data_IF_910660858307
#
_entry.id   IF_910660858307
#
_cell.length_a   1.000
_cell.length_b   1.000
_cell.length_c   1.000
_cell.angle_alpha   90.00
_cell.angle_beta   90.00
_cell.angle_gamma   90.00
#
_symmetry.space_group_name_H-M   'P 1'
#
loop_
_entity.id
_entity.type
_entity.pdbx_description
1 polymer ?
#
# COMPACT_ATOMS: atom_id res chain seq x y z
N UNK A 1 0.15 -35.18 -4.05
CA UNK A 1 0.58 -34.15 -4.87
C UNK A 1 0.53 -33.06 -4.34
N UNK A 2 1.15 -31.81 -4.63
CA UNK A 2 1.00 -30.43 -4.40
C UNK A 2 -0.75 -29.91 -4.46
N UNK A 3 -1.46 -29.41 -3.89
CA UNK A 3 -2.75 -28.71 -4.31
C UNK A 3 -2.68 -27.51 -5.51
N UNK A 4 -3.44 -27.67 -6.16
CA UNK A 4 -3.77 -26.81 -7.51
C UNK A 4 -4.26 -25.00 -6.83
N UNK A 5 -4.09 -23.76 -7.59
CA UNK A 5 -4.06 -22.94 -7.13
C UNK A 5 -5.65 -22.98 -7.33
N UNK A 6 -6.74 -23.70 -7.74
CA UNK A 6 -7.99 -23.92 -7.62
C UNK A 6 -8.58 -24.42 -6.45
N UNK A 7 -7.77 -25.63 -5.51
CA UNK A 7 -8.50 -26.43 -4.92
C UNK A 7 -7.56 -25.33 -3.40
N UNK A 8 -6.34 -24.45 -3.90
CA UNK A 8 -6.28 -23.61 -2.30
C UNK A 8 -7.26 -22.28 -2.24
N UNK A 9 -7.52 -21.80 -3.56
CA UNK A 9 -9.19 -21.03 -3.43
C UNK A 9 -9.78 -21.57 -2.70
N UNK A 10 -10.45 -22.94 -3.27
CA UNK A 10 -11.73 -23.19 -2.61
C UNK A 10 -11.59 -23.83 -1.12
N UNK A 11 -10.46 -23.63 -0.50
CA UNK A 11 -9.78 -24.31 0.82
C UNK A 11 -9.77 -22.85 1.32
N UNK A 12 -9.69 -21.58 1.10
CA UNK A 12 -8.87 -20.53 1.22
C UNK A 12 -11.10 -19.70 1.85
N UNK A 13 -11.63 -20.23 0.45
CA UNK A 13 -13.54 -19.76 0.59
C UNK A 13 -14.17 -20.68 2.00
N UNK A 14 -13.47 -21.77 1.83
CA UNK A 14 -14.22 -22.95 3.07
C UNK A 14 -13.46 -21.98 4.21
N UNK A 15 -12.50 -21.25 4.82
CA UNK A 15 -12.42 -21.13 6.37
C UNK A 15 -13.14 -19.93 6.67
N UNK A 16 -13.34 -20.44 8.34
CA UNK A 16 -14.37 -19.18 8.93
C UNK A 16 -13.50 -18.33 9.30
N UNK A 17 -11.91 -17.95 9.79
CA UNK A 17 -10.81 -17.19 9.82
C UNK A 17 -10.21 -17.07 8.71
N UNK A 18 -9.79 -15.92 7.73
CA UNK A 18 -8.70 -15.85 7.37
C UNK A 18 -8.13 -14.41 7.90
N UNK A 19 -6.42 -14.88 8.02
CA UNK A 19 -5.91 -14.11 8.90
C UNK A 19 -5.59 -12.85 7.86
N UNK A 20 -4.44 -12.96 7.05
CA UNK A 20 -4.40 -11.94 5.79
C UNK A 20 -5.85 -11.14 5.07
N UNK A 21 -6.80 -10.54 6.26
CA UNK A 21 -7.88 -10.03 4.93
C UNK A 21 -8.78 -8.96 5.02
N UNK A 22 -8.98 -8.58 4.34
CA UNK A 22 -9.90 -6.96 4.45
C UNK A 22 -11.32 -7.94 4.37
N UNK A 23 -12.54 -7.69 5.32
CA UNK A 23 -13.78 -8.03 5.03
C UNK A 23 -14.41 -7.70 3.80
N UNK A 24 -14.28 -8.19 2.71
CA UNK A 24 -14.80 -7.91 1.61
C UNK A 24 -16.08 -8.83 1.39
N UNK A 25 -17.26 -8.19 1.08
CA UNK A 25 -18.95 -9.05 0.61
C UNK A 25 -17.91 -9.31 -1.01
N UNK A 26 -19.17 -10.20 -1.46
CA UNK A 26 -19.23 -10.45 -2.52
C UNK A 26 -19.48 -9.20 -3.59
N UNK A 27 -18.99 -9.33 -4.95
CA UNK A 27 -19.67 -8.40 -5.93
C UNK A 27 -20.78 -8.09 -5.66
N UNK A 28 -21.62 -8.57 -5.46
CA UNK A 28 -23.22 -8.14 -6.01
C UNK A 28 -23.55 -7.83 -4.16
N UNK A 29 -22.90 -8.27 -3.11
CA UNK A 29 -23.33 -7.35 -1.87
C UNK A 29 -22.63 -5.60 -1.92
N UNK A 30 -21.71 -5.40 -2.56
CA UNK A 30 -21.13 -4.54 -2.97
C UNK A 30 -21.38 -3.25 -3.90
N UNK A 31 -22.09 -3.79 -5.14
CA UNK A 31 -22.91 -3.33 -6.03
C UNK A 31 -23.96 -3.02 -5.32
N UNK A 32 -24.56 -3.62 -4.50
CA UNK A 32 -25.97 -2.97 -3.70
C UNK A 32 -25.87 -1.92 -2.97
N UNK A 33 -24.53 -2.46 -1.74
CA UNK A 33 -24.02 -1.46 -1.00
C UNK A 33 -24.03 0.06 -1.74
N UNK A 34 -23.13 -0.11 -2.93
CA UNK A 34 -22.85 1.37 -3.73
C UNK A 34 -24.28 1.82 -4.12
N UNK A 35 -25.17 1.10 -4.63
CA UNK A 35 -26.36 1.76 -5.10
C UNK A 35 -27.21 2.54 -3.91
N UNK A 36 -27.34 1.31 -2.97
CA UNK A 36 -27.94 2.03 -1.46
C UNK A 36 -27.33 3.08 -1.33
N UNK A 37 -25.91 3.63 -1.06
CA UNK A 37 -25.66 4.57 -0.88
C UNK A 37 -25.34 5.85 -1.56
N UNK A 38 -25.56 5.65 -3.18
CA UNK A 38 -26.06 6.53 -4.00
C UNK A 38 -27.32 7.11 -4.02
N UNK A 39 -28.48 6.28 -3.49
CA UNK A 39 -29.57 6.77 -3.33
C UNK A 39 -29.51 7.83 -2.23
N UNK A 40 -29.19 7.58 -1.12
CA UNK A 40 -29.39 8.04 0.29
C UNK A 40 -28.35 9.65 0.37
N UNK A 41 -27.43 9.39 -1.04
CA UNK A 41 -26.59 10.51 -1.24
C UNK A 41 -26.82 11.67 -2.54
N UNK A 42 -28.35 10.72 -3.35
CA UNK A 42 -28.69 11.50 -4.80
C UNK A 42 -27.69 11.60 -5.26
N UNK A 43 -26.71 10.79 -5.86
CA UNK A 43 -25.18 10.91 -6.42
C UNK A 43 -26.34 10.84 -7.90
N UNK A 44 -25.74 11.43 -8.79
CA UNK A 44 -26.08 11.67 -10.22
C UNK A 44 -24.67 11.43 -10.82
N UNK A 45 -24.67 10.97 -11.76
CA UNK A 45 -23.47 10.30 -12.57
C UNK A 45 -22.33 11.79 -13.15
N UNK A 46 -20.99 11.71 -13.22
CA UNK A 46 -20.49 12.56 -13.51
C UNK A 46 -20.40 12.30 -15.29
N UNK A 47 -19.58 13.75 -15.49
CA UNK A 47 -19.42 13.28 -17.27
C UNK A 47 -17.87 13.81 -17.37
N UNK A 48 -16.96 12.99 -17.86
CA UNK A 48 -15.63 13.15 -17.73
C UNK A 48 -14.61 13.49 -16.46
N UNK A 49 -15.84 13.04 -15.52
CA UNK A 49 -15.12 13.86 -14.12
C UNK A 49 -15.35 15.01 -13.65
N UNK A 50 -16.27 15.24 -14.65
CA UNK A 50 -16.66 16.80 -14.33
C UNK A 50 -18.10 16.99 -13.52
N UNK A 51 -18.59 16.53 -12.16
CA UNK A 51 -19.64 16.24 -11.11
C UNK A 51 -19.24 16.43 -9.94
N UNK A 52 -20.56 16.66 -9.39
CA UNK A 52 -20.25 16.71 -8.39
C UNK A 52 -19.96 15.38 -6.80
N UNK A 53 -20.10 14.35 -7.01
CA UNK A 53 -19.98 13.30 -6.13
C UNK A 53 -18.33 13.41 -6.80
N UNK A 54 -17.30 13.27 -7.86
CA UNK A 54 -16.12 13.18 -8.17
C UNK A 54 -15.46 14.85 -7.57
N UNK A 55 -15.94 15.96 -7.14
CA UNK A 55 -15.34 17.21 -7.16
C UNK A 55 -15.90 17.06 -5.49
N UNK A 56 -16.64 17.07 -4.99
CA UNK A 56 -16.87 16.47 -3.61
C UNK A 56 -15.73 15.58 -2.58
N UNK A 57 -15.50 14.92 -3.73
CA UNK A 57 -14.46 13.27 -2.69
C UNK A 57 -12.74 13.96 -3.71
N UNK A 58 -12.72 14.69 -4.17
CA UNK A 58 -11.49 15.20 -4.84
C UNK A 58 -10.99 16.41 -3.60
N UNK A 59 -12.03 17.44 -3.56
CA UNK A 59 -11.98 18.20 -2.39
C UNK A 59 -11.65 17.70 -0.90
N UNK A 60 -12.84 16.42 -0.38
CA UNK A 60 -12.69 15.87 0.68
C UNK A 60 -11.16 15.17 1.13
N UNK A 61 -10.21 14.88 -0.07
CA UNK A 61 -9.08 14.25 0.03
C UNK A 61 -8.22 14.85 -0.08
N UNK A 62 -7.96 15.88 -0.34
CA UNK A 62 -7.44 17.57 -0.79
C UNK A 62 -7.24 17.83 0.80
N UNK A 63 -8.22 18.23 1.06
CA UNK A 63 -8.40 18.89 2.83
C UNK A 63 -7.91 18.07 4.05
N UNK A 64 -8.26 16.63 3.69
CA UNK A 64 -7.47 15.81 4.86
C UNK A 64 -5.98 15.35 4.37
N UNK A 65 -5.24 15.84 3.21
CA UNK A 65 -3.81 15.78 3.03
C UNK A 65 -3.54 17.55 3.06
N UNK A 66 -4.03 18.28 3.21
CA UNK A 66 -3.68 19.30 3.11
C UNK A 66 -3.06 20.14 2.33
N UNK A 67 -3.48 19.96 1.57
CA UNK A 67 -3.17 20.37 -0.11
C UNK A 67 -4.60 21.21 -0.82
N UNK A 68 -4.01 21.73 -1.59
CA UNK A 68 -4.76 23.14 -2.35
C UNK A 68 -6.15 22.32 -2.99
N UNK A 69 -5.35 21.16 -3.74
CA UNK A 69 -6.43 20.45 -4.57
C UNK A 69 -6.18 18.80 -5.17
N UNK A 70 -7.10 18.17 -4.95
CA UNK A 70 -6.94 16.73 -5.53
C UNK A 70 -7.35 16.65 -6.85
N UNK A 71 -6.85 15.73 -7.61
CA UNK A 71 -7.58 15.05 -8.81
C UNK A 71 -7.64 12.97 -8.49
N UNK A 72 -8.65 12.97 -8.93
CA UNK A 72 -8.87 11.33 -9.31
C UNK A 72 -8.75 10.85 -10.49
N UNK A 73 -7.50 9.71 -10.38
CA UNK A 73 -7.58 8.88 -11.29
C UNK A 73 -7.66 7.26 -11.12
N UNK A 74 -7.95 6.69 -12.54
CA UNK A 74 -8.32 5.29 -12.63
C UNK A 74 -7.55 4.41 -11.66
N UNK A 75 -6.57 4.82 -11.65
CA UNK A 75 -5.53 4.11 -11.69
C UNK A 75 -4.12 4.30 -10.63
N UNK A 76 -3.46 3.71 -9.85
CA UNK A 76 -2.10 4.47 -9.43
C UNK A 76 -1.39 4.86 -10.03
N UNK A 77 -0.91 3.63 -11.20
CA UNK A 77 0.11 3.94 -11.79
C UNK A 77 0.08 5.20 -12.90
N UNK A 78 -0.83 5.48 -13.21
CA UNK A 78 -1.76 6.69 -14.03
C UNK A 78 -1.24 8.13 -13.19
N UNK A 79 -1.42 8.08 -11.81
CA UNK A 79 -1.99 9.26 -11.12
C UNK A 79 -0.03 9.40 -10.66
N UNK A 80 1.03 8.72 -10.75
CA UNK A 80 2.48 8.20 -10.76
C UNK A 80 3.35 8.95 -11.95
N UNK A 81 2.15 8.22 -12.68
CA UNK A 81 3.21 8.35 -14.34
C UNK A 81 3.06 9.74 -14.75
N UNK A 82 1.90 10.67 -14.06
CA UNK A 82 1.58 12.13 -14.37
C UNK A 82 2.62 12.62 -13.40
N UNK A 83 2.86 12.74 -12.32
CA UNK A 83 3.68 13.36 -11.19
C UNK A 83 4.98 13.12 -11.70
N UNK A 84 5.38 12.36 -12.18
CA UNK A 84 6.69 12.04 -12.50
C UNK A 84 6.90 12.82 -13.80
N UNK A 85 6.32 13.44 -14.75
CA UNK A 85 6.12 13.91 -16.01
C UNK A 85 5.93 15.25 -15.93
N UNK A 86 5.27 16.03 -14.75
CA UNK A 86 5.22 16.73 -14.58
C UNK A 86 6.05 17.75 -13.81
N UNK A 87 7.09 17.07 -13.09
CA UNK A 87 8.12 17.18 -12.42
C UNK A 87 8.99 17.03 -13.23
N UNK A 88 9.16 16.59 -14.16
CA UNK A 88 10.39 16.64 -15.25
C UNK A 88 10.47 17.61 -15.87
N UNK A 89 8.99 18.09 -16.39
CA UNK A 89 9.05 18.92 -17.53
C UNK A 89 8.93 20.27 -16.94
N UNK A 90 8.15 20.57 -15.40
CA UNK A 90 8.75 21.65 -14.62
C UNK A 90 10.67 22.33 -14.34
N UNK A 91 11.46 20.70 -13.61
CA UNK A 91 12.57 21.11 -13.74
C UNK A 91 13.52 21.00 -15.23
N UNK A 92 13.02 20.54 -16.60
CA UNK A 92 13.25 20.62 -17.54
C UNK A 92 15.01 19.12 -17.42
N UNK A 93 14.38 18.43 -16.47
CA UNK A 93 14.99 17.08 -16.64
C UNK A 93 14.61 16.15 -16.62
N UNK A 94 15.07 14.85 -17.16
CA UNK A 94 14.86 13.14 -17.54
C UNK A 94 15.07 12.59 -16.01
N UNK A 95 15.34 12.81 -15.35
CA UNK A 95 15.83 12.00 -14.34
C UNK A 95 15.00 12.40 -12.91
N UNK A 96 14.87 11.42 -11.87
CA UNK A 96 14.26 11.33 -10.79
C UNK A 96 14.69 10.28 -10.02
N UNK A 97 14.47 10.62 -8.37
CA UNK A 97 15.36 9.44 -7.65
C UNK A 97 13.79 9.01 -7.14
N UNK A 98 14.20 7.77 -6.94
CA UNK A 98 13.05 6.71 -6.41
C UNK A 98 13.69 5.75 -5.52
N UNK A 99 13.09 5.24 -4.19
CA UNK A 99 13.42 4.04 -3.74
C UNK A 99 14.16 2.72 -4.38
N UNK A 100 15.11 2.36 -4.23
CA UNK A 100 15.42 0.49 -5.24
C UNK A 100 14.57 -0.68 -5.26
N UNK A 101 13.31 -0.85 -4.01
CA UNK A 101 12.26 -1.26 -4.38
C UNK A 101 11.05 -0.68 -4.41
N UNK A 102 11.34 0.50 -5.36
CA UNK A 102 9.73 1.31 -5.19
C UNK A 102 8.99 0.50 -6.08
N UNK A 103 7.40 0.33 -6.08
CA UNK A 103 6.59 -0.28 -6.54
C UNK A 103 6.97 -0.14 -7.89
N UNK A 104 7.12 1.78 -8.79
CA UNK A 104 7.40 2.17 -9.87
C UNK A 104 8.80 1.51 -10.62
N UNK A 105 9.74 0.97 -9.62
CA UNK A 105 10.73 0.25 -10.23
C UNK A 105 10.29 -1.18 -10.37
N UNK A 106 9.28 -2.33 -10.24
CA UNK A 106 9.25 -3.43 -9.96
C UNK A 106 7.70 -3.67 -10.16
N UNK A 107 6.97 -2.96 -10.62
CA UNK A 107 5.69 -3.30 -10.49
C UNK A 107 4.54 -3.06 -11.40
N UNK A 108 5.23 -1.76 -12.14
CA UNK A 108 4.80 -0.52 -13.15
C UNK A 108 5.46 -1.14 -14.64
N UNK A 109 6.38 -2.33 -14.79
CA UNK A 109 6.59 -2.45 -16.15
C UNK A 109 7.49 -1.29 -16.62
N UNK A 110 8.04 -0.63 -16.19
CA UNK A 110 8.77 0.75 -16.30
C UNK A 110 8.45 1.47 -16.87
N UNK A 111 7.14 1.84 -16.98
CA UNK A 111 6.24 2.84 -17.57
C UNK A 111 6.54 3.90 -17.80
N UNK A 112 7.61 4.77 -16.29
CA UNK A 112 7.78 5.76 -16.81
C UNK A 112 8.92 5.94 -17.81
N UNK A 113 10.10 4.81 -17.80
CA UNK A 113 10.80 5.25 -19.20
C UNK A 113 9.93 4.40 -20.46
N UNK A 114 9.58 3.89 -20.19
CA UNK A 114 8.83 3.08 -21.99
C UNK A 114 7.58 4.41 -22.29
N UNK A 115 7.00 5.17 -21.60
CA UNK A 115 5.57 6.13 -22.19
C UNK A 115 6.28 7.64 -21.85
N UNK A 116 7.09 7.90 -20.95
CA UNK A 116 7.41 9.43 -20.37
C UNK A 116 9.21 9.60 -20.68
N UNK A 117 10.10 8.68 -21.26
CA UNK A 117 11.52 8.89 -21.60
C UNK A 117 11.83 9.44 -20.20
N UNK A 118 11.49 9.10 -19.20
CA UNK A 118 12.76 9.72 -17.90
C UNK A 118 13.10 8.17 -17.12
N UNK A 119 14.04 8.62 -16.26
CA UNK A 119 14.98 8.07 -15.92
C UNK A 119 14.76 7.70 -14.48
N UNK A 120 15.09 6.43 -14.30
CA UNK A 120 14.92 6.37 -12.29
C UNK A 120 16.24 6.25 -11.82
N UNK A 121 16.46 6.89 -10.86
CA UNK A 121 17.65 7.09 -10.25
C UNK A 121 17.85 6.41 -8.54
N UNK A 122 18.49 4.80 -8.68
CA UNK A 122 18.27 4.42 -7.18
C UNK A 122 18.39 5.63 -6.20
N UNK A 123 18.36 5.48 -5.13
CA UNK A 123 18.28 6.59 -3.65
C UNK A 123 17.81 5.54 -2.57
N UNK A 124 18.71 5.21 -1.56
CA UNK A 124 18.61 4.33 0.01
C UNK A 124 19.18 3.15 -0.42
N UNK A 125 18.82 2.08 0.07
CA UNK A 125 18.97 0.67 0.90
C UNK A 125 17.53 0.43 0.52
N UNK A 126 17.63 -1.10 -0.22
CA UNK A 126 16.64 -1.94 -0.02
C UNK A 126 15.43 -2.75 1.09
N UNK A 127 16.33 -2.49 1.99
CA UNK A 127 15.85 -3.12 3.26
C UNK A 127 15.32 -2.01 4.50
N UNK A 128 15.20 -0.79 4.26
CA UNK A 128 15.15 0.14 5.42
C UNK A 128 14.54 1.17 3.85
N UNK A 129 13.78 2.07 5.08
CA UNK A 129 13.24 3.85 4.57
C UNK A 129 14.15 4.21 3.68
N UNK A 130 14.56 5.30 2.85
CA UNK A 130 14.93 6.59 2.25
C UNK A 130 15.54 7.60 3.65
N UNK A 131 16.28 7.72 3.57
CA UNK A 131 17.12 8.79 4.55
C UNK A 131 18.05 9.69 3.73
N UNK A 132 18.09 10.62 4.47
CA UNK A 132 18.46 12.01 4.30
C UNK A 132 20.21 11.81 3.48
N UNK A 133 20.69 11.20 4.26
CA UNK A 133 22.39 10.51 3.62
C UNK A 133 22.07 9.63 2.67
N UNK A 134 21.18 9.24 2.38
CA UNK A 134 21.02 8.71 0.84
C UNK A 134 21.27 9.50 0.29
N UNK A 135 20.60 10.59 -0.04
CA UNK A 135 20.24 11.52 -0.70
C UNK A 135 21.86 12.43 -1.30
N UNK A 136 22.32 12.54 -0.34
CA UNK A 136 24.02 12.88 -0.51
C UNK A 136 24.73 12.81 -1.25
N UNK A 137 24.56 10.63 -1.56
CA UNK A 137 25.43 10.20 -2.33
C UNK A 137 25.10 10.24 -3.72
N UNK A 138 23.87 10.39 -3.65
CA UNK A 138 23.20 11.04 -5.21
C UNK A 138 23.98 12.33 -6.45
N UNK A 139 24.87 11.76 -7.10
CA UNK A 139 25.23 12.97 -7.56
C UNK A 139 24.64 13.98 -9.35
N UNK A 140 23.85 13.06 -9.81
CA UNK A 140 22.81 13.14 -10.41
C UNK A 140 21.99 14.30 -10.08
N UNK A 141 21.49 15.31 -10.82
CA UNK A 141 20.05 16.96 -10.93
C UNK A 141 19.39 15.77 -10.99
N UNK A 142 18.07 15.73 -10.31
CA UNK A 142 16.72 15.27 -9.82
C UNK A 142 15.99 15.98 -10.48
N UNK A 143 15.04 15.81 -11.47
CA UNK A 143 13.34 16.60 -11.29
C UNK A 143 12.74 16.85 -9.90
N UNK A 144 12.45 15.20 -9.35
CA UNK A 144 12.07 15.33 -8.09
C UNK A 144 12.70 13.99 -7.55
N UNK A 145 11.77 13.65 -6.29
CA UNK A 145 12.34 12.54 -5.43
C UNK A 145 10.94 11.74 -4.95
N UNK A 146 10.88 10.67 -5.14
CA UNK A 146 9.79 9.79 -4.94
C UNK A 146 9.76 9.09 -3.72
N UNK A 147 9.33 9.22 -3.04
CA UNK A 147 9.31 8.89 -1.74
C UNK A 147 8.18 7.90 -0.87
N UNK A 148 8.00 6.77 -1.22
CA UNK A 148 6.97 5.96 -0.51
C UNK A 148 6.89 5.55 0.78
N UNK A 149 5.79 5.65 1.34
CA UNK A 149 4.99 5.81 2.83
C UNK A 149 4.43 5.43 2.91
N UNK A 150 4.08 4.31 3.02
CA UNK A 150 5.21 3.26 3.68
C UNK A 150 5.78 2.55 3.06
N UNK A 151 7.28 2.10 2.84
CA UNK A 151 7.52 0.67 1.78
C UNK A 151 7.21 -0.31 2.23
N UNK A 152 6.62 -0.63 0.68
CA UNK A 152 6.03 -2.20 1.22
C UNK A 152 6.86 -3.40 0.84
N UNK A 153 7.92 -3.14 0.17
CA UNK A 153 8.74 -4.39 0.25
C UNK A 153 9.97 -4.26 1.04
N UNK A 154 9.80 -3.61 1.63
CA UNK A 154 10.43 -3.28 3.29
C UNK A 154 9.86 -3.99 4.51
N UNK A 155 8.24 -4.33 4.50
CA UNK A 155 7.56 -5.63 5.38
C UNK A 155 6.61 -3.90 6.07
N UNK A 156 6.19 -2.84 5.53
CA UNK A 156 5.43 -1.48 5.53
C UNK A 156 6.45 -0.69 6.26
N UNK A 157 7.40 -0.50 6.29
CA UNK A 157 8.31 0.42 7.40
C UNK A 157 8.44 1.92 7.05
N UNK A 158 8.11 2.25 7.74
CA UNK A 158 8.41 3.93 7.70
C UNK A 158 9.55 4.15 8.17
N UNK A 159 10.19 5.88 8.17
CA UNK A 159 11.56 6.72 8.64
C UNK A 159 10.97 6.64 9.91
N UNK A 160 11.42 7.14 10.84
CA UNK A 160 11.42 7.88 11.55
C UNK A 160 10.62 9.62 12.07
N UNK A 161 10.02 9.93 12.44
CA UNK A 161 9.72 11.59 12.23
C UNK A 161 10.49 12.42 12.25
N UNK A 162 12.00 12.33 13.07
CA UNK A 162 12.86 13.09 13.12
C UNK A 162 13.52 12.86 11.41
N UNK A 163 13.65 11.26 11.06
CA UNK A 163 14.44 11.10 9.61
C UNK A 163 13.13 11.38 8.26
N UNK A 164 12.36 11.34 8.35
CA UNK A 164 11.32 12.38 7.63
C UNK A 164 11.53 13.36 7.36
N UNK A 165 11.80 14.09 8.10
CA UNK A 165 11.88 15.72 8.47
C UNK A 165 13.23 16.17 7.76
N UNK A 166 14.51 15.41 8.17
CA UNK A 166 15.77 15.20 7.89
C UNK A 166 15.74 15.18 5.90
N UNK A 167 14.87 14.34 5.78
CA UNK A 167 14.49 13.96 4.53
C UNK A 167 13.91 15.03 3.81
N UNK A 168 12.80 15.56 3.77
CA UNK A 168 11.80 16.88 3.85
C UNK A 168 13.16 18.11 3.56
N UNK A 169 13.94 18.27 4.27
CA UNK A 169 14.81 19.49 4.53
C UNK A 169 15.76 18.82 3.10
N UNK A 170 16.78 18.29 3.39
CA UNK A 170 17.81 17.71 2.34
C UNK A 170 17.18 17.87 1.59
N UNK A 171 16.36 17.22 0.91
CA UNK A 171 15.56 17.75 -0.82
C UNK A 171 15.25 18.96 -0.89
N UNK A 172 14.62 20.26 -0.03
CA UNK A 172 14.87 21.72 -0.16
C UNK A 172 15.48 22.34 -0.53
N UNK A 173 16.74 21.69 -0.01
CA UNK A 173 18.36 21.64 0.30
C UNK A 173 18.58 21.94 -1.11
N UNK A 174 18.72 20.93 -1.50
CA UNK A 174 18.49 20.74 -3.40
C UNK A 174 18.01 21.07 -4.31
N UNK A 175 16.70 21.72 -3.90
CA UNK A 175 15.36 22.22 -5.02
C UNK A 175 15.22 21.03 -5.42
N UNK A 176 14.75 19.73 -5.01
CA UNK A 176 14.52 19.00 -5.79
C UNK A 176 12.67 18.52 -5.28
N UNK A 177 11.91 18.90 -6.58
CA UNK A 177 10.69 18.54 -5.98
C UNK A 177 10.20 16.90 -5.36
N UNK A 178 9.43 17.40 -3.78
CA UNK A 178 9.11 16.08 -3.20
C UNK A 178 7.83 15.42 -3.69
N UNK A 179 7.72 14.22 -3.99
CA UNK A 179 6.52 13.27 -4.46
C UNK A 179 6.12 12.69 -3.51
N UNK A 180 4.98 11.94 -2.71
CA UNK A 180 4.76 11.12 -1.65
C UNK A 180 4.02 10.22 -2.85
N UNK A 181 4.49 8.82 -2.73
CA UNK A 181 3.84 7.34 -2.89
C UNK A 181 3.31 7.42 -1.88
N UNK A 182 2.04 7.46 -1.55
CA UNK A 182 1.23 7.43 -0.07
C UNK A 182 0.14 6.35 -0.62
N UNK A 183 0.30 5.38 -1.02
CA UNK A 183 -0.29 4.32 -2.03
C UNK A 183 -1.04 3.45 -0.52
N UNK A 184 -0.44 3.78 0.44
CA UNK A 184 -0.93 2.88 2.01
C UNK A 184 -0.77 4.16 3.17
N UNK A 185 -0.99 5.71 2.92
CA UNK A 185 -0.52 6.64 4.05
C UNK A 185 -1.63 6.44 4.91
N UNK A 186 -2.56 6.29 4.21
CA UNK A 186 -4.21 5.89 5.27
C UNK A 186 -3.68 5.24 7.10
N UNK A 187 -3.06 4.24 6.61
CA UNK A 187 -2.05 3.30 7.47
C UNK A 187 -0.97 3.88 8.47
N UNK A 188 -0.73 5.24 8.13
CA UNK A 188 0.88 5.71 8.61
C UNK A 188 0.88 6.75 9.95
N UNK A 189 -1.00 7.33 9.48
CA UNK A 189 -0.65 8.57 11.01
C UNK A 189 -0.48 7.66 12.32
N UNK A 190 -1.71 6.25 12.15
CA UNK A 190 -1.23 6.00 14.05
C UNK A 190 0.33 5.61 14.49
N UNK A 191 0.94 5.27 13.65
CA UNK A 191 2.35 5.06 14.00
C UNK A 191 3.17 6.50 14.20
N UNK A 192 3.07 7.51 13.75
CA UNK A 192 3.67 8.96 13.76
C UNK A 192 2.55 9.93 14.70
N UNK A 193 1.26 9.18 15.15
CA UNK A 193 0.54 9.99 16.37
C UNK A 193 0.32 11.47 15.71
N UNK A 194 0.13 11.29 14.71
CA UNK A 194 0.23 12.58 13.43
C UNK A 194 -0.93 12.89 12.81
N UNK A 195 -1.81 13.99 12.21
CA UNK A 195 -2.68 13.81 11.27
C UNK A 195 -2.26 13.02 10.09
N UNK A 196 -3.07 13.05 8.62
CA UNK A 196 -2.07 12.81 7.34
C UNK A 196 -2.19 14.44 6.63
N UNK A 197 -2.59 15.61 6.80
CA UNK A 197 -1.89 16.77 6.88
C UNK A 197 -0.53 17.02 7.12
N UNK A 198 -0.09 17.02 8.01
CA UNK A 198 0.91 16.97 9.08
C UNK A 198 1.91 16.24 8.57
N UNK A 199 1.57 14.77 8.19
CA UNK A 199 2.57 13.67 7.70
C UNK A 199 2.89 14.46 5.80
N UNK A 200 1.75 14.65 5.39
CA UNK A 200 2.26 15.33 3.88
C UNK A 200 2.58 16.54 3.82
N UNK A 201 2.76 17.52 4.68
CA UNK A 201 3.25 18.91 4.41
C UNK A 201 4.88 18.34 4.38
N UNK A 202 5.22 19.24 3.38
CA UNK A 202 6.68 19.83 2.92
C UNK A 202 6.56 18.56 1.52
N UNK A 203 6.13 17.72 1.42
CA UNK A 203 5.61 16.90 -0.28
C UNK A 203 5.19 17.98 -1.00
N UNK A 204 5.39 18.43 -2.00
CA UNK A 204 4.94 19.21 -3.23
C UNK A 204 3.50 18.55 -4.10
N UNK A 205 3.81 17.50 -4.33
CA UNK A 205 2.66 16.32 -4.45
C UNK A 205 2.16 15.23 -3.96
N UNK A 206 1.31 14.75 -2.96
CA UNK A 206 0.94 13.39 -2.75
C UNK A 206 0.28 12.52 -3.80
N UNK A 207 0.48 11.02 -3.61
CA UNK A 207 -0.48 10.23 -4.48
C UNK A 207 -0.42 8.99 -3.31
N UNK A 208 -1.78 9.41 -3.15
CA UNK A 208 -2.86 8.29 -2.39
C UNK A 208 -3.78 7.18 -2.88
N UNK A 209 -3.92 5.50 -2.81
CA UNK A 209 -4.48 4.96 -3.29
C UNK A 209 -5.89 5.17 -2.29
N UNK A 210 -6.74 4.66 -3.23
CA UNK A 210 -8.56 4.30 -2.42
C UNK A 210 -9.06 2.91 -2.53
N UNK A 211 -8.49 1.97 -2.65
CA UNK A 211 -8.81 0.59 -3.01
C UNK A 211 -7.87 -0.27 -1.95
N UNK A 212 -7.07 0.04 -1.76
CA UNK A 212 -6.06 -0.85 -0.50
C UNK A 212 -6.84 -1.12 0.80
N UNK A 213 -6.43 -0.35 1.60
CA UNK A 213 -7.24 -0.22 3.33
C UNK A 213 -8.32 0.34 3.08
N UNK A 214 -8.66 1.26 1.86
CA UNK A 214 -10.24 1.71 1.99
C UNK A 214 -11.54 0.80 1.61
N UNK A 215 -10.49 0.02 0.27
CA UNK A 215 -11.48 -1.31 0.02
C UNK A 215 -11.89 -0.68 -0.94
N UNK A 216 -12.24 0.62 -1.77
CA UNK A 216 -12.90 0.87 -3.00
C UNK A 216 -12.48 0.18 -3.97
N UNK A 217 -13.11 -0.24 -5.29
CA UNK A 217 -12.97 -0.83 -6.59
C UNK A 217 -12.15 -0.53 -6.71
N UNK A 218 -11.08 0.69 -7.45
CA UNK A 218 -10.23 0.68 -8.24
C UNK A 218 -9.84 2.56 -7.48
N UNK A 219 -9.02 2.98 -8.25
CA UNK A 219 -8.80 5.05 -8.30
C UNK A 219 -7.60 4.79 -7.17
N UNK A 220 -7.25 6.12 -7.67
CA UNK A 220 -5.91 7.40 -6.68
C UNK A 220 -6.67 8.39 -6.61
N UNK A 221 -6.11 9.32 -5.73
CA UNK A 221 -5.90 10.68 -5.78
C UNK A 221 -4.51 10.89 -5.96
N UNK A 222 -4.10 11.94 -6.66
CA UNK A 222 -3.34 12.34 -7.10
C UNK A 222 -3.42 14.56 -5.97
N UNK A 223 -2.71 14.48 -5.72
CA UNK A 223 -3.09 15.85 -4.89
C UNK A 223 -1.77 16.92 -4.44
N UNK A 224 -1.79 17.96 -4.80
CA UNK A 224 -0.72 19.38 -4.66
C UNK A 224 -1.23 20.21 -4.75
N UNK A 225 -0.86 21.49 -5.23
CA UNK A 225 -0.98 23.15 -5.57
C UNK A 225 -2.08 23.14 -6.62
N UNK A 226 -2.91 23.82 -7.16
CA UNK A 226 -4.04 23.84 -8.05
C UNK A 226 -3.16 24.13 -9.47
N UNK A 227 -1.78 24.54 -9.55
CA UNK A 227 -1.20 24.72 -10.97
C UNK A 227 -0.71 23.20 -11.55
N UNK A 228 -0.26 22.23 -10.54
CA UNK A 228 0.01 21.04 -10.58
C UNK A 228 -1.23 20.03 -10.83
N UNK A 229 -2.72 20.21 -10.66
CA UNK A 229 -3.65 19.54 -10.61
C UNK A 229 -4.41 19.86 -11.55
N UNK A 230 -3.70 20.96 -12.10
CA UNK A 230 -4.22 21.49 -13.61
C UNK A 230 -3.31 21.09 -14.48
N UNK A 231 -2.43 20.61 -14.35
CA UNK A 231 -1.15 19.71 -15.18
C UNK A 231 -1.81 18.12 -15.29
N UNK A 232 -1.53 17.77 -13.68
CA UNK A 232 -2.19 16.62 -13.50
C UNK A 232 -3.74 16.08 -14.47
N UNK A 233 -4.51 16.80 -14.47
CA UNK A 233 -5.96 16.55 -15.27
C UNK A 233 -5.32 16.53 -16.53
N UNK A 234 -4.70 17.54 -17.54
CA UNK A 234 -3.98 17.04 -18.54
C UNK A 234 -3.83 15.97 -18.99
N UNK A 235 -2.82 15.28 -18.02
CA UNK A 235 -1.59 14.42 -18.47
C UNK A 235 -3.21 13.03 -17.72
N UNK A 236 -3.44 13.08 -17.13
CA UNK A 236 -4.92 12.17 -16.57
C UNK A 236 -5.75 11.69 -18.25
N UNK A 237 -5.77 13.08 -19.02
CA UNK A 237 -6.51 12.49 -20.28
C UNK A 237 -5.66 11.83 -21.30
N UNK A 238 -4.02 12.58 -21.52
CA UNK A 238 -3.19 11.89 -22.50
C UNK A 238 -2.87 10.63 -22.04
N UNK A 239 -2.90 10.16 -20.70
CA UNK A 239 -3.02 8.79 -20.35
C UNK A 239 -4.24 7.83 -20.75
N UNK A 240 -5.39 8.44 -21.17
CA UNK A 240 -6.38 7.84 -21.30
C UNK A 240 -7.79 7.32 -19.68
N UNK A 241 -6.96 8.25 -19.00
CA UNK A 241 -7.61 8.42 -17.37
C UNK A 241 -9.65 9.04 -17.37
N UNK A 242 -9.47 9.78 -18.50
CA UNK A 242 -10.73 10.63 -18.36
C UNK A 242 -12.02 9.95 -19.32
N UNK A 243 -12.41 8.79 -17.99
CA UNK A 243 -13.26 8.43 -18.60
C UNK A 243 -14.83 8.85 -18.66
N UNK A 244 -15.71 8.24 -19.31
CA UNK A 244 -16.94 8.46 -19.11
C UNK A 244 -17.79 8.98 -18.27
N UNK A 245 -17.62 8.33 -17.54
CA UNK A 245 -18.03 7.91 -15.83
C UNK A 245 -17.61 7.80 -14.87
N UNK A 246 -16.90 8.59 -14.29
CA UNK A 246 -15.51 8.02 -12.77
C UNK A 246 -16.60 8.15 -11.45
N UNK A 247 -17.94 8.32 -11.80
CA UNK A 247 -18.79 8.41 -10.33
C UNK A 247 -18.57 6.80 -9.50
N UNK A 248 -18.81 5.51 -10.69
CA UNK A 248 -19.05 3.77 -10.21
C UNK A 248 -17.42 3.83 -9.26
N UNK A 249 -17.00 4.28 -9.41
CA UNK A 249 -15.23 4.06 -9.06
C UNK A 249 -15.14 5.09 -7.76
N UNK A 250 -15.87 6.10 -7.77
CA UNK A 250 -15.83 7.42 -6.62
C UNK A 250 -16.79 6.85 -5.30
N UNK A 251 -18.14 6.57 -5.76
CA UNK A 251 -18.38 5.88 -4.88
C UNK A 251 -18.25 5.11 -4.51
N UNK A 252 -17.89 3.94 -4.85
CA UNK A 252 -17.10 2.67 -4.33
C UNK A 252 -16.23 2.91 -3.00
N UNK A 253 -15.39 3.86 -3.20
CA UNK A 253 -14.45 4.83 -2.05
C UNK A 253 -14.67 5.61 -1.18
N UNK A 254 -15.95 6.26 -1.93
CA UNK A 254 -16.43 7.61 -0.95
C UNK A 254 -17.08 6.85 0.33
N UNK A 255 -18.28 6.26 0.12
CA UNK A 255 -19.62 5.25 0.76
C UNK A 255 -18.72 4.77 1.73
N UNK A 256 -17.60 4.38 2.04
CA UNK A 256 -16.17 3.61 2.89
C UNK A 256 -15.04 4.49 3.55
N UNK A 257 -14.86 5.75 3.09
CA UNK A 257 -13.52 6.41 3.39
C UNK A 257 -13.40 7.11 4.63
N UNK A 258 -14.38 7.67 5.04
CA UNK A 258 -14.53 8.30 6.71
C UNK A 258 -14.38 6.92 7.72
N UNK A 259 -15.24 5.73 7.70
CA UNK A 259 -15.36 4.64 8.39
C UNK A 259 -13.84 3.73 8.12
N UNK A 260 -13.72 3.59 7.51
CA UNK A 260 -12.05 2.80 6.91
C UNK A 260 -10.77 3.49 7.62
N UNK A 261 -10.78 5.15 7.77
CA UNK A 261 -9.73 5.98 7.99
C UNK A 261 -9.90 5.72 9.46
N UNK A 262 -11.20 5.47 10.10
CA UNK A 262 -11.72 5.56 11.66
C UNK A 262 -10.97 4.14 12.32
N UNK A 263 -10.61 3.19 11.69
CA UNK A 263 -10.24 1.66 11.52
C UNK A 263 -9.03 1.54 11.90
N UNK A 264 -8.43 2.69 10.98
CA UNK A 264 -6.49 2.50 11.01
C UNK A 264 -6.17 2.09 12.48
N UNK A 265 -6.52 3.20 13.67
CA UNK A 265 -5.72 3.49 14.71
C UNK A 265 -6.11 1.85 15.50
N UNK A 266 -6.69 0.63 15.20
CA UNK A 266 -7.13 -0.08 15.63
C UNK A 266 -6.41 -1.41 15.08
N UNK A 267 -6.04 -1.65 13.72
CA UNK A 267 -6.12 -2.08 12.74
C UNK A 267 -4.29 -2.11 13.14
N UNK A 268 -3.90 -1.01 13.15
CA UNK A 268 -2.08 -0.46 13.61
C UNK A 268 -1.76 -1.07 14.72
N UNK A 269 -2.81 -0.89 15.91
CA UNK A 269 -2.35 -2.00 16.95
C UNK A 269 -2.85 -3.60 17.66
N UNK A 270 -3.43 -3.75 16.56
CA UNK A 270 -3.61 -5.50 16.11
C UNK A 270 -2.34 -5.90 15.73
N UNK A 271 -2.03 -5.41 14.66
CA UNK A 271 -0.45 -5.64 14.27
C UNK A 271 0.47 -5.56 15.10
N UNK A 272 1.06 -4.82 16.03
CA UNK A 272 1.62 -4.65 16.84
C UNK A 272 1.31 -6.04 17.82
N UNK A 273 -0.04 -5.73 18.79
CA UNK A 273 -0.03 -6.77 19.53
C UNK A 273 0.11 -8.14 18.81
N UNK A 274 -0.44 -8.64 17.51
CA UNK A 274 0.42 -9.83 16.61
C UNK A 274 1.62 -10.25 16.65
N UNK A 275 2.36 -9.23 15.94
CA UNK A 275 3.63 -9.22 15.70
C UNK A 275 4.68 -9.48 16.92
N UNK A 276 4.25 -8.79 18.25
CA UNK A 276 4.66 -9.35 19.92
C UNK A 276 4.14 -10.92 20.18
N UNK A 277 3.09 -10.84 19.67
CA UNK A 277 2.76 -12.92 20.20
C UNK A 277 3.31 -14.12 19.22
N UNK A 278 3.83 -13.28 18.00
CA UNK A 278 4.65 -14.32 16.64
C UNK A 278 6.21 -13.93 17.14
N UNK A 279 6.36 -13.04 18.38
CA UNK A 279 7.88 -13.00 18.58
C UNK A 279 8.56 -14.18 19.25
N UNK A 280 9.80 -14.57 19.25
CA UNK A 280 9.78 -16.12 19.78
C UNK A 280 9.69 -17.22 18.86
N UNK A 281 8.67 -17.44 17.85
CA UNK A 281 8.41 -18.37 17.13
C UNK A 281 9.50 -19.16 16.44
N UNK A 282 9.75 -20.79 16.68
CA UNK A 282 11.11 -20.96 16.22
C UNK A 282 10.89 -20.84 14.31
N UNK A 283 12.04 -20.71 13.82
CA UNK A 283 12.23 -20.54 12.33
C UNK A 283 10.96 -19.44 11.79
N UNK A 284 10.78 -18.44 12.53
CA UNK A 284 9.91 -17.12 11.97
C UNK A 284 10.46 -15.69 12.70
N UNK A 285 10.27 -15.10 11.36
CA UNK A 285 10.72 -13.19 11.66
C UNK A 285 9.70 -12.84 11.23
N UNK A 286 9.36 -11.75 12.21
CA UNK A 286 9.13 -10.72 11.47
C UNK A 286 9.45 -9.57 10.93
N UNK A 287 9.26 -8.93 10.16
CA UNK A 287 9.74 -7.28 9.61
C UNK A 287 8.87 -6.71 9.34
N UNK A 288 8.83 -5.19 9.87
CA UNK A 288 10.12 -5.11 11.41
C UNK A 288 9.38 -5.92 12.33
N UNK A 289 9.59 -5.92 13.18
CA UNK A 289 9.85 -6.33 14.51
C UNK A 289 8.99 -6.01 15.38
N UNK A 290 8.66 -4.34 15.43
CA UNK A 290 7.00 -3.63 15.79
C UNK A 290 7.08 -3.04 14.64
N UNK A 291 5.39 -3.75 13.62
CA UNK A 291 5.06 -3.14 12.56
C UNK A 291 4.85 -1.64 12.45
N UNK A 292 5.12 -0.60 11.47
CA UNK A 292 4.94 0.55 11.76
C UNK A 292 3.73 0.89 10.70
N UNK A 293 2.91 0.01 10.67
CA UNK A 293 1.12 -0.38 10.11
C UNK A 293 0.83 -1.26 10.25
N UNK A 294 -0.03 -1.43 9.54
CA UNK A 294 -1.20 -2.55 9.85
C UNK A 294 -0.76 -4.23 8.93
N UNK A 295 0.58 -3.52 8.44
CA UNK A 295 1.50 -4.93 7.27
C UNK A 295 2.79 -4.83 8.18
N UNK A 296 2.61 -6.41 7.86
CA UNK A 296 4.40 -6.90 7.96
C UNK A 296 4.95 -7.56 7.12
N UNK A 297 5.93 -8.18 7.05
CA UNK A 297 6.94 -9.16 6.32
C UNK A 297 6.88 -10.61 7.81
N UNK A 298 6.66 -11.95 7.07
CA UNK A 298 6.77 -12.96 7.98
C UNK A 298 8.04 -13.51 6.98
N UNK A 299 9.07 -13.66 7.50
CA UNK A 299 9.74 -14.35 7.23
C UNK A 299 9.86 -16.08 8.11
N UNK A 300 10.18 -16.94 7.05
CA UNK A 300 9.79 -18.73 7.44
C UNK A 300 11.09 -19.12 6.80
N UNK A 301 11.70 -20.24 7.99
CA UNK A 301 12.62 -20.78 7.83
C UNK A 301 12.37 -22.17 7.04
N UNK A 302 11.87 -22.01 5.95
CA UNK A 302 11.27 -22.86 5.09
C UNK A 302 11.26 -22.31 3.50
N UNK A 303 11.01 -23.38 2.57
CA UNK A 303 10.97 -22.56 1.04
C UNK A 303 9.34 -22.88 1.35
N UNK A 304 8.91 -22.13 0.19
CA UNK A 304 7.24 -21.55 -0.42
C UNK A 304 6.68 -22.34 0.04
N UNK A 305 7.42 -23.87 -1.02
CA UNK A 305 6.18 -24.60 -1.25
C UNK A 305 6.39 -25.57 0.25
N UNK A 306 7.13 -25.79 0.78
CA UNK A 306 7.01 -26.16 2.23
C UNK A 306 6.00 -25.40 3.36
N UNK A 307 5.61 -24.29 3.23
CA UNK A 307 5.03 -23.69 4.20
C UNK A 307 3.72 -23.30 3.42
N UNK A 308 3.35 -23.27 2.05
CA UNK A 308 1.76 -23.53 1.69
C UNK A 308 1.12 -24.99 1.47
N UNK A 309 2.32 -25.82 1.88
CA UNK A 309 1.93 -27.14 1.73
C UNK A 309 1.17 -27.36 3.74
N UNK A 310 2.46 -26.88 4.19
CA UNK A 310 1.70 -26.97 6.20
C UNK A 310 0.95 -26.07 6.25
N UNK A 311 0.40 -25.25 6.14
CA UNK A 311 -0.54 -23.97 5.72
C UNK A 311 -1.76 -24.83 5.55
N UNK A 312 -1.87 -25.17 3.90
CA UNK A 312 -3.08 -25.88 3.67
C UNK A 312 -3.40 -26.99 4.87
N UNK A 313 -2.75 -28.23 5.11
CA UNK A 313 -2.74 -29.13 6.53
C UNK A 313 -3.64 -28.30 7.61
N UNK A 314 -2.99 -27.15 8.43
CA UNK A 314 -3.49 -26.52 9.31
C UNK A 314 -5.25 -25.96 8.74
N UNK A 315 -5.27 -25.04 7.93
CA UNK A 315 -6.73 -24.91 7.08
C UNK A 315 -7.46 -26.10 7.00
N UNK A 316 -7.06 -26.95 6.70
CA UNK A 316 -8.27 -28.08 6.62
C UNK A 316 -8.54 -28.65 7.79
N UNK A 317 -7.56 -28.46 8.72
CA UNK A 317 -8.16 -29.26 10.23
C UNK A 317 -8.61 -27.77 10.61
N UNK A 318 -8.46 -27.01 10.84
CA UNK A 318 -9.31 -25.54 11.56
C UNK A 318 -9.89 -24.68 11.39
N UNK A 319 -9.97 -24.90 10.14
CA UNK A 319 -10.72 -23.83 9.11
C UNK A 319 -10.14 -22.28 8.99
N UNK A 320 -8.99 -22.20 9.52
CA UNK A 320 -8.28 -21.40 9.86
C UNK A 320 -7.23 -20.70 8.65
N UNK A 321 -7.07 -19.60 7.60
CA UNK A 321 -5.74 -19.31 6.92
C UNK A 321 -4.70 -18.29 7.28
N UNK A 322 -3.88 -18.61 7.31
CA UNK A 322 -2.73 -17.96 8.34
C UNK A 322 -2.20 -17.45 7.07
N UNK A 323 -1.76 -17.74 5.73
CA UNK A 323 -0.60 -16.67 5.40
C UNK A 323 -1.51 -16.46 3.71
N UNK A 324 -0.89 -15.95 2.84
CA UNK A 324 -1.15 -16.00 1.34
C UNK A 324 -0.42 -16.55 1.10
N UNK A 325 0.01 -16.68 -0.15
CA UNK A 325 1.41 -17.02 -0.66
C UNK A 325 2.98 -16.71 -0.39
N UNK A 326 3.90 -17.34 -0.49
CA UNK A 326 5.19 -17.02 -0.03
C UNK A 326 6.12 -16.80 -1.33
N UNK A 327 6.68 -15.61 -1.27
CA UNK A 327 7.97 -15.89 -2.17
C UNK A 327 9.52 -16.22 -1.80
N UNK A 328 10.77 -16.95 -2.28
CA UNK A 328 11.56 -17.13 -1.77
C UNK A 328 12.61 -15.56 -1.30
N UNK A 329 13.39 -15.87 -0.16
CA UNK A 329 14.07 -14.71 -0.43
C UNK A 329 15.52 -14.68 -0.56
N UNK A 330 16.24 -13.60 -0.20
CA UNK A 330 17.77 -13.97 -0.71
C UNK A 330 18.51 -14.86 0.14
N UNK A 331 18.04 -15.28 1.24
CA UNK A 331 18.52 -16.30 2.54
C UNK A 331 18.25 -17.82 1.72
N UNK A 332 19.30 -18.70 1.01
CA UNK A 332 18.40 -19.85 0.43
C UNK A 332 17.66 -20.41 1.68
N UNK A 333 16.82 -21.45 1.34
CA UNK A 333 15.87 -21.93 1.98
C UNK A 333 14.66 -21.17 3.05
N UNK A 334 15.06 -20.01 2.87
CA UNK A 334 13.82 -19.02 3.55
C UNK A 334 12.88 -18.30 2.40
N UNK A 335 11.30 -18.34 2.96
CA UNK A 335 10.37 -17.70 2.20
C UNK A 335 9.83 -16.62 2.97
N UNK A 336 9.21 -15.85 2.07
CA UNK A 336 8.51 -14.56 2.89
C UNK A 336 7.20 -14.68 2.12
N UNK A 337 6.17 -14.30 3.34
CA UNK A 337 5.47 -14.50 3.40
C UNK A 337 4.32 -12.54 3.58
N UNK A 338 3.88 -11.46 2.80
CA UNK A 338 3.02 -10.22 3.22
C UNK A 338 1.85 -10.33 3.74
N UNK A 339 1.82 -10.17 5.24
CA UNK A 339 0.85 -10.23 5.78
C UNK A 339 0.00 -8.71 6.30
N UNK A 340 -0.98 -8.60 5.84
CA UNK A 340 -1.77 -8.00 6.34
C UNK A 340 -2.83 -7.83 7.33
N UNK A 341 -2.98 -6.93 8.53
CA UNK A 341 -3.62 -7.37 9.66
C UNK A 341 -5.07 -6.46 9.16
N UNK A 342 -6.04 -7.57 8.93
CA UNK A 342 -7.88 -6.30 8.37
C UNK A 342 -8.53 -6.72 9.26
N UNK A 343 -10.03 -6.87 8.78
CA UNK A 343 -11.37 -6.84 9.88
C UNK A 343 -10.88 -7.71 10.34
N UNK A 344 -11.22 -9.41 9.84
CA UNK A 344 -10.52 -10.23 10.13
C UNK A 344 -9.71 -10.65 11.38
N UNK A 345 -8.97 -10.34 11.78
CA UNK A 345 -8.05 -10.09 13.28
C UNK A 345 -8.67 -9.10 14.08
N UNK A 346 -9.88 -8.15 13.96
CA UNK A 346 -10.45 -7.17 15.07
C UNK A 346 -11.01 -7.80 16.05
N UNK A 347 -11.54 -9.34 15.34
CA UNK A 347 -12.69 -10.57 16.06
C UNK A 347 -11.95 -11.62 16.16
N UNK A 348 -10.87 -11.71 16.28
CA UNK A 348 -9.25 -13.03 16.56
C UNK A 348 -8.62 -12.11 17.37
N UNK A 349 -8.56 -12.72 18.73
CA UNK A 349 -7.12 -12.31 19.73
C UNK A 349 -5.63 -13.36 19.23
N UNK A 350 -5.44 -12.93 20.15
CA UNK A 350 -3.91 -13.95 19.88
C UNK A 350 -3.72 -15.48 20.63
N UNK A 351 -4.77 -14.89 21.60
CA UNK A 351 -5.18 -16.54 22.25
C UNK A 351 -5.54 -17.69 21.29
N UNK A 352 -5.89 -17.00 19.88
CA UNK A 352 -6.76 -18.37 18.45
C UNK A 352 -5.87 -17.83 17.40
N UNK A 353 -4.97 -17.00 17.49
CA UNK A 353 -3.91 -16.67 15.81
C UNK A 353 -2.87 -17.51 16.34
N UNK A 354 -1.97 -16.84 17.58
CA UNK A 354 -0.79 -17.68 17.57
C UNK A 354 -0.34 -19.27 17.75
N UNK A 355 -1.42 -19.97 18.85
CA UNK A 355 -1.18 -20.86 18.48
C UNK A 355 -0.83 -21.84 16.91
N UNK A 356 -1.69 -21.57 16.36
CA UNK A 356 -1.99 -21.60 15.02
C UNK A 356 -0.48 -21.51 14.03
N UNK A 357 -0.11 -20.55 14.81
CA UNK A 357 1.33 -20.38 13.61
C UNK A 357 2.32 -20.58 14.53
N UNK A 358 1.92 -21.20 16.28
CA UNK A 358 3.06 -22.01 16.52
C UNK A 358 3.34 -23.41 15.85
N UNK A 359 1.66 -24.10 15.56
CA UNK A 359 1.58 -25.11 15.03
C UNK A 359 2.36 -24.99 13.48
N UNK A 360 2.45 -23.74 12.58
CA UNK A 360 2.96 -24.12 10.97
C UNK A 360 4.40 -23.84 11.42
N UNK A 361 4.87 -23.39 12.46
CA UNK A 361 6.28 -23.36 12.88
C UNK A 361 6.85 -24.70 13.11
N UNK A 362 6.09 -25.76 13.95
CA UNK A 362 6.65 -27.00 14.11
C UNK A 362 6.24 -28.11 12.42
N UNK A 363 5.39 -27.52 12.00
CA UNK A 363 5.16 -28.62 10.96
C UNK A 363 6.51 -28.38 10.33
N UNK A 364 6.63 -27.28 9.88
CA UNK A 364 7.98 -26.22 9.20
C UNK A 364 9.32 -27.27 9.69
N UNK A 365 9.59 -27.25 10.96
CA UNK A 365 10.60 -27.93 11.56
C UNK A 365 10.75 -29.29 11.49
N UNK A 366 9.75 -30.04 11.85
CA UNK A 366 9.74 -31.30 10.83
C UNK A 366 9.62 -31.49 9.67
N UNK A 367 9.39 -30.72 8.64
CA UNK A 367 9.55 -31.07 7.78
C UNK A 367 10.89 -30.90 6.97
N UNK A 368 11.85 -30.49 7.75
CA UNK A 368 13.23 -30.08 7.54
C UNK A 368 14.32 -31.73 6.81
N UNK A 369 14.59 -31.73 6.09
CA UNK A 369 15.67 -32.97 6.06
C UNK A 369 16.68 -32.71 7.12
N UNK A 370 16.84 -34.28 7.48
CA UNK A 370 17.99 -33.82 8.92
C UNK A 370 19.55 -34.27 8.42
N UNK A 371 19.73 -33.03 8.77
CA UNK A 371 21.05 -32.53 8.08
C UNK A 371 22.18 -33.94 8.34
#
# INVERSE_FOLDING_TARGET
MPATPAERRALRRACSLVVPDFATGSAAEDFRAIADWCDANDVEHDAYGQGEVVEAFERKVADRLGKAAAMFAPSGVMAQLAAVKIWAEAAGLDRFGLHPTSHLAHHEEQAYAALLRCHAVPVGHRLRPMLAADLENVKERLSSLHVELPIREAGGQLPSWDELEALKSAARERRIALHMDGARLWESAAFYGRDHATVAAGFDSVYVSVYKGLGGFAGALLAGDAAFIAQARVWRRRLGGTLYHLSPLVASAARRFDERLALMPRLYRRAVELAAGLAGLPGLRVNPAVPHTNMMHLHFDAPPEALADARDEIAKATRCWLVNGAQPTDVPGWSMSELYVGDSLLGAGNDRVVPLFAQLCERLEAARPRR
#
